data_IF_583642192324
#
_entry.id   IF_583642192324
#
_cell.length_a   1.000
_cell.length_b   1.000
_cell.length_c   1.000
_cell.angle_alpha   90.00
_cell.angle_beta   90.00
_cell.angle_gamma   90.00
#
_symmetry.space_group_name_H-M   'P 1'
#
loop_
_entity.id
_entity.type
_entity.pdbx_description
1 polymer ?
#
# COMPACT_ATOMS: atom_id res chain seq x y z
N UNK A 1 -4.74 -4.09 -9.42
CA UNK A 1 -5.65 -4.91 -9.55
C UNK A 1 -6.85 -5.27 -8.82
N UNK A 2 -6.79 -4.47 -7.41
CA UNK A 2 -7.96 -4.64 -6.55
C UNK A 2 -8.64 -4.21 -7.07
N UNK A 3 -8.91 -2.45 -7.20
CA UNK A 3 -10.05 -1.70 -7.81
C UNK A 3 -10.44 -2.80 -9.34
N UNK A 4 -9.88 -3.01 -10.22
CA UNK A 4 -10.33 -3.61 -11.35
C UNK A 4 -11.30 -5.35 -11.08
N UNK A 5 -10.78 -5.56 -9.97
CA UNK A 5 -11.25 -7.45 -9.22
C UNK A 5 -12.58 -6.84 -8.59
N UNK A 6 -12.64 -5.72 -8.15
CA UNK A 6 -13.80 -4.95 -7.21
C UNK A 6 -14.80 -4.30 -7.93
N UNK A 7 -14.63 -4.29 -9.43
CA UNK A 7 -15.26 -3.33 -10.17
C UNK A 7 -15.35 -2.03 -9.95
N UNK A 8 -14.53 -0.85 -9.97
CA UNK A 8 -14.16 0.05 -9.72
C UNK A 8 -14.14 1.26 -10.95
N UNK A 9 -14.37 1.47 -11.91
CA UNK A 9 -14.39 2.36 -12.50
C UNK A 9 -13.43 3.91 -12.49
N UNK A 10 -13.72 4.38 -11.28
CA UNK A 10 -12.89 5.60 -11.54
C UNK A 10 -11.05 5.26 -10.71
N UNK A 11 -10.37 4.62 -11.37
CA UNK A 11 -9.49 3.73 -11.18
C UNK A 11 -8.36 5.13 -11.17
N UNK A 12 -8.66 6.78 -11.70
CA UNK A 12 -7.73 7.73 -11.75
C UNK A 12 -8.28 8.38 -10.05
N UNK A 13 -9.18 8.71 -9.51
CA UNK A 13 -9.42 8.86 -8.13
C UNK A 13 -8.58 7.97 -7.20
N UNK A 14 -8.43 6.10 -7.48
CA UNK A 14 -7.91 5.36 -6.36
C UNK A 14 -6.35 5.82 -6.64
N UNK A 15 -5.42 6.46 -7.83
CA UNK A 15 -4.16 6.32 -8.12
C UNK A 15 -3.95 7.52 -7.34
N UNK A 16 -4.68 8.61 -7.53
CA UNK A 16 -5.07 9.92 -7.06
C UNK A 16 -4.98 9.56 -5.35
N UNK A 17 -5.73 9.13 -5.00
CA UNK A 17 -5.77 9.41 -3.46
C UNK A 17 -4.36 7.97 -3.16
N UNK A 18 -3.89 7.22 -3.63
CA UNK A 18 -3.17 6.38 -3.54
C UNK A 18 -1.50 7.65 -3.19
N UNK A 19 -1.52 8.52 -4.26
CA UNK A 19 -0.53 9.18 -3.73
C UNK A 19 -0.13 10.52 -2.80
N UNK A 20 -1.68 10.43 -2.39
CA UNK A 20 -2.23 11.96 -1.42
C UNK A 20 -2.14 10.93 0.00
N UNK A 21 -2.26 9.65 0.54
CA UNK A 21 -2.72 9.24 1.25
C UNK A 21 -1.64 9.75 2.46
N UNK A 22 -0.92 9.25 2.65
CA UNK A 22 0.48 9.73 3.65
C UNK A 22 1.44 10.94 3.30
N UNK A 23 0.75 11.96 2.02
CA UNK A 23 1.70 12.87 1.46
C UNK A 23 2.24 13.78 2.91
N UNK A 24 1.33 14.20 4.18
CA UNK A 24 1.20 14.63 5.27
C UNK A 24 2.36 14.24 6.23
N UNK A 25 2.81 13.03 6.03
CA UNK A 25 4.25 12.46 6.71
C UNK A 25 5.17 13.17 6.51
N UNK A 26 5.51 13.63 5.31
CA UNK A 26 6.37 14.52 4.63
C UNK A 26 6.76 15.85 6.15
N UNK A 27 5.82 16.42 6.40
CA UNK A 27 5.72 17.08 7.49
C UNK A 27 5.48 16.90 9.04
N UNK A 28 4.75 15.93 9.55
CA UNK A 28 4.01 15.28 10.47
C UNK A 28 4.96 14.27 10.86
N UNK A 29 5.73 13.37 9.67
CA UNK A 29 6.54 12.40 9.93
C UNK A 29 5.67 10.80 9.78
N UNK A 30 6.60 9.95 9.55
CA UNK A 30 6.05 8.61 9.54
C UNK A 30 5.93 8.11 11.20
N UNK A 31 4.61 8.12 11.47
CA UNK A 31 5.02 7.46 13.01
C UNK A 31 4.19 5.99 13.25
N UNK A 32 5.76 5.07 12.63
CA UNK A 32 6.03 3.64 13.27
C UNK A 32 4.75 2.94 14.62
N UNK A 33 5.16 1.73 14.56
CA UNK A 33 3.86 1.05 15.74
C UNK A 33 4.59 1.68 16.89
N UNK A 34 5.93 1.86 17.54
CA UNK A 34 6.43 1.92 18.63
C UNK A 34 6.16 3.90 18.95
N UNK A 35 6.48 4.49 18.06
CA UNK A 35 6.33 5.56 17.98
C UNK A 35 4.45 6.23 17.95
N UNK A 36 3.69 5.27 17.46
CA UNK A 36 2.36 5.65 17.54
C UNK A 36 2.07 5.74 19.45
N UNK A 37 2.71 5.32 20.23
CA UNK A 37 2.73 4.84 21.41
C UNK A 37 2.81 6.21 22.07
N UNK A 38 3.75 6.98 21.87
CA UNK A 38 4.29 8.59 22.59
C UNK A 38 4.44 9.44 21.71
N UNK A 39 3.74 9.52 20.07
CA UNK A 39 3.79 10.40 19.41
C UNK A 39 2.28 10.87 19.02
N UNK A 40 2.10 12.02 19.10
CA UNK A 40 0.73 12.52 17.99
C UNK A 40 0.74 13.41 17.11
N UNK A 41 0.79 13.02 15.46
CA UNK A 41 0.44 13.22 14.94
C UNK A 41 -0.28 14.12 14.29
N UNK A 42 0.20 15.48 13.64
CA UNK A 42 -1.23 16.23 13.31
C UNK A 42 -1.23 16.31 11.82
N UNK A 43 -1.41 15.35 11.05
CA UNK A 43 -1.72 15.22 9.44
C UNK A 43 -2.58 16.27 8.76
N UNK A 44 -3.70 16.67 9.35
CA UNK A 44 -4.70 17.54 8.75
C UNK A 44 -3.85 18.84 9.01
N UNK A 45 -3.17 19.22 9.91
CA UNK A 45 -2.06 20.26 10.11
C UNK A 45 -1.39 20.59 8.90
N UNK A 46 -0.44 19.21 8.60
CA UNK A 46 0.54 19.28 7.91
C UNK A 46 -0.22 19.16 6.46
N UNK A 47 -0.87 18.41 5.88
CA UNK A 47 -1.48 18.35 4.35
C UNK A 47 -2.51 19.60 4.16
N UNK A 48 -3.08 20.99 5.36
CA UNK A 48 -3.29 21.79 5.10
C UNK A 48 -2.39 22.93 5.05
N UNK A 49 -0.98 22.98 5.57
CA UNK A 49 0.19 23.83 5.20
C UNK A 49 0.88 23.44 4.11
N UNK A 50 0.43 22.35 3.39
CA UNK A 50 1.32 21.60 2.30
C UNK A 50 0.98 22.34 1.10
N UNK A 51 -0.60 21.97 0.64
CA UNK A 51 -1.73 22.62 -0.20
C UNK A 51 -2.03 23.68 0.12
N UNK A 52 -1.50 24.92 0.99
CA UNK A 52 -2.19 26.18 0.83
C UNK A 52 -1.89 27.23 -0.38
N UNK A 53 -2.65 27.70 -0.34
CA UNK A 53 -2.52 28.58 -1.84
C UNK A 53 -1.65 27.90 -3.20
N UNK A 54 -2.13 26.69 -3.25
CA UNK A 54 -1.85 25.66 -4.33
C UNK A 54 -3.25 25.01 -5.13
N UNK A 55 -2.95 24.78 -6.62
CA UNK A 55 -3.84 24.52 -7.65
C UNK A 55 -4.36 23.16 -6.62
N UNK A 56 -3.80 22.12 -6.20
CA UNK A 56 -4.23 21.47 -5.89
C UNK A 56 -5.26 21.02 -4.09
N UNK A 57 -5.52 21.96 -3.58
CA UNK A 57 -5.43 21.99 -2.67
C UNK A 57 -6.45 21.28 -2.22
N UNK A 58 -8.06 22.01 -2.78
CA UNK A 58 -9.54 21.71 -3.14
C UNK A 58 -9.76 20.00 -2.57
N UNK A 59 -8.76 19.49 -4.44
CA UNK A 59 -9.34 18.31 -4.66
C UNK A 59 -8.20 17.19 -3.59
N UNK A 60 -7.14 17.22 -3.37
CA UNK A 60 -6.12 16.92 -2.00
C UNK A 60 -6.54 16.71 -1.07
N UNK A 61 -7.01 18.16 -0.34
CA UNK A 61 -8.14 18.19 0.58
C UNK A 61 -9.35 17.21 0.84
N UNK A 62 -10.00 16.89 0.24
CA UNK A 62 -10.94 16.15 -0.10
C UNK A 62 -10.54 14.61 -0.08
N UNK A 63 -9.91 14.48 -1.38
CA UNK A 63 -9.21 12.84 -1.21
C UNK A 63 -8.34 12.28 0.11
N UNK A 64 -7.59 13.59 0.65
CA UNK A 64 -7.15 12.93 1.61
C UNK A 64 -8.31 12.40 3.02
N UNK A 65 -9.23 13.28 3.10
CA UNK A 65 -10.24 13.35 4.18
C UNK A 65 -11.33 12.27 3.84
N UNK A 66 -11.43 11.50 2.80
CA UNK A 66 -12.13 10.79 2.28
C UNK A 66 -11.17 9.33 2.37
N UNK A 67 -9.86 9.29 1.97
CA UNK A 67 -9.23 8.34 2.91
C UNK A 67 -9.45 8.22 4.19
N UNK A 68 -8.91 9.35 4.97
CA UNK A 68 -9.02 9.36 6.51
C UNK A 68 -10.08 8.96 7.00
N UNK A 69 -11.11 8.84 6.57
CA UNK A 69 -12.42 8.37 7.19
C UNK A 69 -12.92 7.10 6.45
N UNK A 70 -12.33 6.74 5.50
CA UNK A 70 -12.56 5.67 4.74
C UNK A 70 -13.88 5.23 4.71
N UNK A 71 -14.74 6.44 4.12
CA UNK A 71 -15.42 6.63 3.40
C UNK A 71 -16.12 6.01 2.18
N UNK A 72 -14.98 5.62 1.26
CA UNK A 72 -15.67 4.86 -0.22
C UNK A 72 -14.93 3.56 -0.06
N UNK A 73 -15.43 2.70 -1.51
CA UNK A 73 -14.36 1.69 -1.38
C UNK A 73 -13.39 1.87 -2.09
N UNK A 74 -13.45 3.48 -3.14
CA UNK A 74 -11.91 3.49 -3.46
C UNK A 74 -10.89 3.81 -2.25
N UNK A 75 -11.33 4.69 -1.08
CA UNK A 75 -10.80 4.88 0.38
C UNK A 75 -10.19 3.16 0.89
N UNK A 76 -11.35 2.62 0.63
CA UNK A 76 -10.64 0.78 1.08
C UNK A 76 -10.09 0.38 0.58
N UNK A 77 -9.99 0.73 -1.02
CA UNK A 77 -8.80 -0.33 -1.77
C UNK A 77 -7.65 0.29 -1.88
N UNK A 78 -7.63 1.44 -1.28
CA UNK A 78 -6.07 2.61 -0.94
C UNK A 78 -5.63 1.97 0.26
N UNK A 79 -6.46 1.79 1.13
CA UNK A 79 -6.10 0.98 2.64
C UNK A 79 -5.85 -0.46 2.48
N UNK A 80 -6.29 -1.21 1.66
CA UNK A 80 -5.86 -2.16 1.75
C UNK A 80 -4.40 -2.22 0.93
N UNK A 81 -4.53 -1.75 -0.19
CA UNK A 81 -2.78 -1.32 -0.92
C UNK A 81 -1.90 -1.16 -0.10
N UNK A 82 -1.93 -0.40 1.18
CA UNK A 82 -1.39 0.43 1.63
C UNK A 82 -0.73 -1.07 2.69
N UNK A 83 -1.51 -1.75 3.36
CA UNK A 83 -1.71 -2.62 4.16
C UNK A 83 -1.11 -3.77 3.39
N UNK A 84 -1.09 -3.93 2.38
CA UNK A 84 -0.54 -4.94 1.56
C UNK A 84 1.11 -4.74 1.36
N UNK A 85 1.67 -3.55 0.69
CA UNK A 85 2.77 -3.42 0.62
C UNK A 85 4.03 -3.78 1.36
N UNK A 86 3.57 -3.35 2.84
CA UNK A 86 4.02 -4.12 3.92
C UNK A 86 4.03 -5.44 4.08
N UNK A 87 3.60 -6.54 3.65
CA UNK A 87 3.59 -8.17 3.02
C UNK A 87 4.89 -8.08 1.95
N UNK A 88 4.73 -7.29 0.70
CA UNK A 88 5.09 -7.38 -0.15
C UNK A 88 6.76 -7.01 0.12
N UNK A 89 7.01 -5.85 0.43
CA UNK A 89 8.27 -5.69 1.30
C UNK A 89 8.57 -6.69 2.74
N UNK A 90 8.06 -7.72 2.90
CA UNK A 90 8.67 -8.33 4.27
C UNK A 90 9.10 -9.68 3.41
N UNK A 91 8.57 -9.90 2.08
CA UNK A 91 8.47 -11.05 0.88
C UNK A 91 10.22 -10.44 0.43
N UNK A 92 10.46 -9.70 0.05
CA UNK A 92 11.67 -9.01 -0.28
C UNK A 92 12.89 -9.08 0.26
N UNK A 93 12.57 -8.45 1.89
CA UNK A 93 13.35 -8.79 2.77
C UNK A 93 13.81 -10.17 2.78
N UNK A 94 12.95 -11.44 2.92
CA UNK A 94 12.95 -12.59 2.96
C UNK A 94 13.76 -13.19 1.83
N UNK A 95 13.67 -12.85 0.73
CA UNK A 95 13.77 -13.39 -0.83
C UNK A 95 15.95 -12.84 -0.08
N UNK A 96 16.29 -11.81 0.31
CA UNK A 96 17.42 -11.43 0.59
C UNK A 96 18.02 -12.25 1.89
N UNK A 97 17.34 -13.15 2.24
CA UNK A 97 17.28 -13.92 3.55
C UNK A 97 17.32 -13.26 5.18
N UNK A 98 16.80 -12.11 5.03
CA UNK A 98 16.25 -11.52 6.05
C UNK A 98 15.06 -12.38 6.85
N UNK A 99 14.68 -12.60 8.39
CA UNK A 99 14.40 -13.33 9.12
C UNK A 99 13.07 -12.87 9.63
N UNK A 100 12.94 -11.31 8.80
CA UNK A 100 11.81 -10.12 9.80
C UNK A 100 10.73 -10.70 9.30
N UNK A 101 10.40 -11.26 8.25
CA UNK A 101 8.90 -11.65 7.56
C UNK A 101 8.75 -12.71 8.55
N UNK A 102 9.29 -13.61 9.08
CA UNK A 102 9.03 -14.68 9.80
C UNK A 102 8.56 -14.40 11.18
N UNK A 103 9.29 -13.51 11.60
CA UNK A 103 9.34 -12.61 12.87
C UNK A 103 7.81 -11.99 12.56
N UNK A 104 7.16 -10.80 11.62
CA UNK A 104 5.79 -10.32 11.88
C UNK A 104 4.82 -11.35 11.42
N UNK A 105 4.62 -12.38 10.63
CA UNK A 105 3.85 -12.89 10.35
C UNK A 105 2.52 -13.04 10.65
N UNK A 106 2.57 -13.60 12.40
CA UNK A 106 1.47 -14.02 13.14
C UNK A 106 0.64 -12.49 13.27
N UNK A 107 1.48 -11.64 13.73
CA UNK A 107 1.16 -9.94 13.58
C UNK A 107 0.38 -9.35 12.49
N UNK A 108 0.67 -9.94 11.09
CA UNK A 108 0.76 -9.30 9.93
C UNK A 108 -0.70 -10.73 9.44
N UNK A 109 -1.01 -11.38 10.15
CA UNK A 109 -1.85 -12.28 9.76
C UNK A 109 -3.17 -11.62 10.55
N UNK A 110 -2.93 -10.84 11.54
CA UNK A 110 -4.06 -10.64 12.18
C UNK A 110 -4.44 -9.56 11.41
N UNK A 111 -3.53 -8.37 11.00
CA UNK A 111 -3.94 -7.95 9.87
C UNK A 111 -4.64 -7.84 8.88
N UNK A 112 -4.27 -8.88 8.35
CA UNK A 112 -4.89 -8.99 7.15
C UNK A 112 -6.67 -9.59 7.35
N UNK A 113 -6.55 -10.52 8.22
CA UNK A 113 -8.11 -10.43 9.11
C UNK A 113 -9.16 -9.78 9.16
N UNK A 114 -8.26 -9.07 9.53
CA UNK A 114 -9.16 -8.13 10.76
C UNK A 114 -8.95 -6.13 10.66
N UNK A 115 -8.54 -6.00 9.39
CA UNK A 115 -7.91 -4.97 8.81
C UNK A 115 -8.41 -4.69 7.15
N UNK A 116 -7.73 -5.54 6.36
CA UNK A 116 -8.21 -5.67 4.66
C UNK A 116 -9.81 -5.52 4.76
N UNK A 117 -10.28 -4.86 3.78
CA UNK A 117 -11.77 -4.17 3.46
C UNK A 117 -12.38 -5.30 2.57
N UNK A 118 -11.37 -5.45 1.15
CA UNK A 118 -12.09 -6.42 0.36
C UNK A 118 -11.50 -8.10 0.41
N UNK A 119 -12.12 -8.66 -0.15
CA UNK A 119 -12.28 -10.31 -0.05
C UNK A 119 -10.66 -10.32 -1.37
N UNK A 120 -11.13 -9.54 -2.46
CA UNK A 120 -9.42 -9.46 -3.36
C UNK A 120 -7.84 -8.97 -2.41
N UNK A 121 -8.34 -8.25 -1.66
CA UNK A 121 -7.18 -7.64 -1.10
C UNK A 121 -6.50 -9.47 -0.39
N UNK A 122 -7.80 -9.41 0.78
CA UNK A 122 -7.31 -11.09 1.75
C UNK A 122 -7.01 -12.01 0.65
N UNK A 123 -7.14 -12.35 -0.72
CA UNK A 123 -6.74 -13.58 -1.15
C UNK A 123 -5.43 -12.90 -1.81
N UNK A 124 -5.36 -11.43 -2.27
CA UNK A 124 -4.12 -11.08 -2.98
C UNK A 124 -2.75 -11.57 -1.59
N UNK A 125 -3.52 -11.18 -0.34
CA UNK A 125 -2.64 -11.26 1.30
C UNK A 125 -1.85 -12.58 1.21
N UNK A 126 -3.01 -13.58 0.24
CA UNK A 126 -2.67 -15.27 0.68
C UNK A 126 -1.40 -15.61 -0.17
N UNK A 127 -1.93 -15.14 -1.66
CA UNK A 127 -0.92 -15.20 -2.86
C UNK A 127 0.35 -14.61 -2.72
N UNK A 128 0.55 -13.46 -1.70
CA UNK A 128 2.16 -12.87 -1.75
C UNK A 128 2.80 -13.92 -0.46
N UNK A 129 2.62 -14.54 0.21
CA UNK A 129 2.72 -15.41 1.07
C UNK A 129 3.47 -16.83 0.68
N UNK A 130 3.03 -17.18 -0.33
CA UNK A 130 3.66 -18.31 -1.08
C UNK A 130 4.44 -17.83 -2.23
N UNK A 131 4.52 -16.42 -2.59
CA UNK A 131 5.04 -15.86 -3.43
C UNK A 131 6.72 -15.41 -3.56
N UNK A 132 8.08 -15.86 -4.73
CA UNK A 132 9.26 -15.39 -4.37
C UNK A 132 9.31 -14.15 -5.27
N UNK A 133 9.51 -13.10 -4.53
CA UNK A 133 9.81 -11.93 -5.65
C UNK A 133 11.27 -12.03 -6.90
N UNK A 134 11.59 -13.02 -7.39
CA UNK A 134 12.70 -13.36 -7.76
C UNK A 134 11.92 -14.73 -8.95
N UNK A 135 10.99 -15.11 -8.60
CA UNK A 135 10.45 -16.02 -9.78
C UNK A 135 9.96 -15.21 -11.38
N UNK A 136 10.00 -13.71 -11.38
CA UNK A 136 9.46 -12.90 -12.27
C UNK A 136 11.22 -13.11 -12.98
N UNK A 137 12.36 -13.34 -12.51
CA UNK A 137 13.55 -13.27 -13.18
C UNK A 137 13.33 -14.81 -13.56
N UNK A 138 13.05 -15.78 -13.09
CA UNK A 138 13.67 -17.06 -13.19
C UNK A 138 12.67 -17.43 -14.31
N UNK A 139 11.42 -17.36 -14.23
CA UNK A 139 10.48 -18.03 -14.78
C UNK A 139 9.44 -16.94 -15.73
N UNK A 140 9.49 -15.79 -15.42
CA UNK A 140 9.21 -14.59 -16.45
C UNK A 140 9.81 -14.47 -17.86
N UNK A 141 9.06 -14.23 -18.64
CA UNK A 141 9.61 -14.02 -19.92
C UNK A 141 11.07 -13.22 -19.66
N UNK A 142 11.98 -13.66 -20.22
CA UNK A 142 13.33 -13.02 -20.00
C UNK A 142 14.26 -13.23 -21.03
N UNK A 143 15.31 -12.54 -21.69
CA UNK A 143 16.16 -12.19 -22.43
C UNK A 143 16.75 -13.75 -22.61
N UNK A 144 16.75 -14.70 -21.81
CA UNK A 144 16.90 -16.48 -22.08
C UNK A 144 15.92 -17.05 -22.89
N UNK A 145 14.65 -16.97 -22.50
CA UNK A 145 13.80 -17.70 -23.00
C UNK A 145 12.59 -17.15 -23.73
N UNK A 146 12.64 -15.84 -24.08
CA UNK A 146 11.96 -14.55 -25.31
C UNK A 146 12.29 -13.65 -25.68
N UNK A 147 13.59 -13.24 -25.29
CA UNK A 147 13.86 -12.28 -25.66
C UNK A 147 15.27 -12.33 -26.45
N UNK A 148 16.03 -11.40 -26.51
CA UNK A 148 17.05 -11.38 -27.53
C UNK A 148 18.46 -12.91 -27.30
N UNK A 149 18.28 -13.65 -26.40
CA UNK A 149 19.45 -14.32 -25.99
C UNK A 149 18.82 -15.76 -26.49
N UNK A 150 17.65 -15.58 -27.12
CA UNK A 150 17.28 -16.92 -27.28
C UNK A 150 17.86 -17.43 -28.73
N UNK A 151 18.72 -18.32 -28.64
CA UNK A 151 19.05 -18.98 -29.58
C UNK A 151 18.26 -19.64 -30.83
#
# INVERSE_FOLDING_TARGET
MIAAKEGIEDTEKVVKMALVHDIAESRAGDVHYVSRQYTERNEELGIKDMLADTALEEEFLSLWQEYEDRQSMEAKIVKDADNLDIDFELREQSAMGNTVGESFHAPRKQVSENKLYTDTAYAMWQEIQDSDPHDWHRFGRNRLNSGDWKQ
#
